data_IF_570056078969
#
_entry.id   IF_570056078969
#
_cell.length_a   1.000
_cell.length_b   1.000
_cell.length_c   1.000
_cell.angle_alpha   90.00
_cell.angle_beta   90.00
_cell.angle_gamma   90.00
#
_symmetry.space_group_name_H-M   'P 1'
#
loop_
_entity.id
_entity.type
_entity.pdbx_description
1 polymer ?
#
# COMPACT_ATOMS: atom_id res chain seq x y z
N UNK A 1 -19.51 55.95 10.34
CA UNK A 1 -19.76 55.59 9.00
C UNK A 1 -18.13 54.34 8.64
N UNK A 2 -19.09 53.36 8.81
CA UNK A 2 -18.26 51.90 8.34
C UNK A 2 -17.51 52.71 6.60
N UNK A 3 -16.53 53.16 5.96
CA UNK A 3 -16.75 52.86 5.00
C UNK A 3 -17.18 52.00 4.15
N UNK A 4 -17.78 52.25 2.81
CA UNK A 4 -18.26 51.24 2.03
C UNK A 4 -16.77 50.31 1.44
N UNK A 5 -15.98 50.79 1.22
CA UNK A 5 -14.92 49.86 0.74
C UNK A 5 -14.51 48.59 1.89
N UNK A 6 -14.77 48.85 3.15
CA UNK A 6 -14.33 47.70 4.25
C UNK A 6 -15.01 46.84 4.11
N UNK A 7 -16.29 46.74 3.66
CA UNK A 7 -16.90 45.40 3.29
C UNK A 7 -17.15 44.79 1.96
N UNK A 8 -16.38 45.43 0.90
CA UNK A 8 -16.17 45.08 -0.21
C UNK A 8 -14.81 44.31 -0.15
N UNK A 9 -14.12 45.03 0.36
CA UNK A 9 -12.86 43.91 0.66
C UNK A 9 -13.55 42.52 1.98
N UNK A 10 -14.27 42.61 2.78
CA UNK A 10 -14.43 41.63 3.49
C UNK A 10 -14.73 40.17 2.34
N UNK A 11 -16.39 41.14 1.62
CA UNK A 11 -16.93 39.78 0.63
C UNK A 11 -15.80 39.35 0.06
N UNK A 12 -14.66 40.33 -1.16
CA UNK A 12 -13.57 39.49 -1.65
C UNK A 12 -12.84 38.56 -0.77
N UNK A 13 -12.61 38.96 0.30
CA UNK A 13 -11.56 37.63 1.34
C UNK A 13 -12.36 36.31 1.30
N UNK A 14 -13.59 36.58 1.26
CA UNK A 14 -14.89 35.38 1.51
C UNK A 14 -15.01 34.74 0.51
N UNK A 15 -15.24 35.31 -0.85
CA UNK A 15 -15.02 34.74 -2.29
C UNK A 15 -13.82 34.09 -2.35
N UNK A 16 -12.45 34.24 -2.09
CA UNK A 16 -11.47 33.89 -2.17
C UNK A 16 -11.41 32.81 -1.69
N UNK A 17 -11.38 32.36 -0.30
CA UNK A 17 -11.52 31.88 0.76
C UNK A 17 -12.37 30.58 -0.05
N UNK A 18 -13.83 31.22 -0.29
CA UNK A 18 -15.08 30.28 -0.68
C UNK A 18 -14.47 29.28 -1.91
N UNK A 19 -13.82 29.71 -2.93
CA UNK A 19 -13.11 29.49 -4.42
C UNK A 19 -12.04 28.26 -4.22
N UNK A 20 -11.11 29.01 -2.81
CA UNK A 20 -9.58 27.89 -2.53
C UNK A 20 -10.36 26.72 -1.86
N UNK A 21 -11.32 26.76 -1.21
CA UNK A 21 -11.93 25.34 -0.46
C UNK A 21 -12.44 24.93 -1.34
N UNK A 22 -13.38 25.24 -2.61
CA UNK A 22 -13.96 24.30 -3.42
C UNK A 22 -13.13 24.21 -4.61
N UNK A 23 -11.78 24.26 -5.06
CA UNK A 23 -10.58 24.05 -5.50
C UNK A 23 -9.78 23.20 -5.12
N UNK A 24 -9.55 22.84 -3.34
CA UNK A 24 -8.90 22.34 -3.13
C UNK A 24 -8.91 20.65 -2.69
N UNK A 25 -10.64 20.09 -3.06
CA UNK A 25 -11.04 19.49 -3.27
C UNK A 25 -10.86 18.27 -3.88
N UNK A 26 -10.17 18.56 -5.67
CA UNK A 26 -10.30 17.45 -6.87
C UNK A 26 -9.19 16.78 -6.78
N UNK A 27 -8.53 16.30 -5.35
CA UNK A 27 -7.69 15.13 -5.21
C UNK A 27 -8.16 13.84 -6.25
N UNK A 28 -8.23 13.46 -7.78
CA UNK A 28 -7.98 12.60 -8.39
C UNK A 28 -7.99 11.51 -7.45
N UNK A 29 -8.19 10.74 -6.61
CA UNK A 29 -7.55 9.36 -6.27
C UNK A 29 -8.01 7.82 -6.60
N UNK A 30 -7.45 7.16 -6.78
CA UNK A 30 -7.94 5.59 -6.95
C UNK A 30 -8.46 5.43 -5.56
N UNK A 31 -9.71 5.16 -5.12
CA UNK A 31 -10.40 4.76 -4.34
C UNK A 31 -10.54 3.33 -4.52
N UNK A 32 -9.93 2.24 -3.70
CA UNK A 32 -10.03 0.78 -3.98
C UNK A 32 -10.79 0.39 -2.55
N UNK A 33 -12.40 0.00 -2.94
CA UNK A 33 -12.87 -0.89 -1.64
C UNK A 33 -13.53 -2.34 -1.67
N UNK A 34 -13.16 -2.86 -1.50
CA UNK A 34 -13.63 -4.58 -1.59
C UNK A 34 -13.39 -5.59 -0.49
N UNK A 35 -13.98 -6.73 -0.51
CA UNK A 35 -13.95 -7.97 0.50
C UNK A 35 -12.89 -8.66 -0.20
N UNK A 36 -12.30 -9.46 0.61
CA UNK A 36 -10.82 -10.28 0.23
C UNK A 36 -11.48 -11.83 1.16
N UNK A 37 -11.77 -12.57 0.46
CA UNK A 37 -11.76 -13.80 0.54
C UNK A 37 -10.44 -15.06 0.31
N UNK A 38 -10.08 -15.74 1.33
CA UNK A 38 -8.91 -16.60 1.32
C UNK A 38 -9.15 -17.70 0.44
N UNK A 39 -10.42 -17.83 -0.46
CA UNK A 39 -10.03 -18.68 -1.82
C UNK A 39 -9.48 -18.30 -2.66
N UNK A 40 -8.72 -17.67 -2.53
CA UNK A 40 -8.01 -16.91 -4.00
C UNK A 40 -6.54 -16.29 -3.06
N UNK A 41 -5.29 -17.14 -3.44
CA UNK A 41 -4.00 -17.06 -2.65
C UNK A 41 -3.50 -15.58 -3.06
N UNK A 42 -3.49 -15.09 -3.69
CA UNK A 42 -3.79 -13.80 -4.54
C UNK A 42 -4.71 -12.75 -4.99
N UNK A 43 -4.61 -11.79 -4.89
CA UNK A 43 -5.61 -10.63 -5.85
C UNK A 43 -4.48 -9.40 -6.60
N UNK A 44 -4.96 -9.17 -7.77
CA UNK A 44 -4.48 -8.14 -8.03
C UNK A 44 -5.46 -6.79 -7.71
N UNK A 45 -4.59 -5.45 -7.16
CA UNK A 45 -6.08 -4.82 -6.47
C UNK A 45 -5.56 -3.45 -7.59
N UNK A 46 -4.40 -3.24 -8.02
CA UNK A 46 -4.30 -1.75 -9.24
C UNK A 46 -2.96 -1.74 -9.68
N UNK A 47 -2.56 -1.28 -10.84
CA UNK A 47 -1.86 -0.41 -10.87
C UNK A 47 -1.89 0.66 -11.69
N UNK A 48 -0.65 1.48 -11.48
CA UNK A 48 -0.53 2.93 -11.29
C UNK A 48 0.49 3.54 -12.01
N UNK A 49 0.42 4.56 -12.34
CA UNK A 49 2.06 4.85 -12.37
C UNK A 49 1.61 6.62 -12.19
N UNK A 50 3.16 7.16 -11.83
CA UNK A 50 3.22 8.46 -11.46
C UNK A 50 4.24 8.92 -12.13
N UNK A 51 4.65 10.12 -11.82
CA UNK A 51 5.14 11.72 -12.49
C UNK A 51 6.57 11.32 -11.70
N UNK A 52 7.84 11.79 -12.55
CA UNK A 52 9.09 11.38 -12.00
C UNK A 52 9.26 13.21 -10.64
N UNK A 53 9.70 12.08 -9.42
CA UNK A 53 9.94 12.47 -8.12
C UNK A 53 11.05 13.68 -8.19
N UNK A 54 11.04 15.26 -8.22
CA UNK A 54 11.67 16.21 -8.66
C UNK A 54 12.64 16.51 -7.12
N UNK A 55 14.00 16.30 -7.53
CA UNK A 55 14.74 16.13 -6.31
C UNK A 55 15.34 17.23 -5.33
N UNK A 56 14.59 18.17 -5.85
CA UNK A 56 14.69 19.22 -5.10
C UNK A 56 13.49 19.50 -4.38
N UNK A 57 12.34 19.40 -5.02
CA UNK A 57 11.25 19.15 -4.50
C UNK A 57 10.59 17.65 -3.66
N UNK A 58 11.13 17.22 -3.48
CA UNK A 58 10.72 15.81 -2.66
C UNK A 58 9.86 15.50 -2.27
N UNK A 59 8.96 16.53 -1.52
CA UNK A 59 7.83 16.65 -0.32
C UNK A 59 6.89 16.79 -0.86
N UNK A 60 6.99 17.65 -2.48
CA UNK A 60 5.99 17.91 -3.03
C UNK A 60 5.74 17.28 -4.16
N UNK A 61 6.60 16.72 -4.34
CA UNK A 61 6.28 15.54 -5.64
C UNK A 61 6.07 14.48 -5.45
N UNK A 62 6.52 13.62 -4.38
CA UNK A 62 6.60 11.95 -3.95
C UNK A 62 4.88 11.90 -3.93
N UNK A 63 4.82 11.02 -4.41
CA UNK A 63 3.21 10.30 -4.24
C UNK A 63 2.98 9.24 -2.96
N UNK A 64 1.92 9.19 -2.09
CA UNK A 64 1.97 7.75 -1.22
C UNK A 64 0.79 7.05 -1.58
N UNK A 65 0.62 6.01 -0.89
CA UNK A 65 -0.25 4.93 -0.83
C UNK A 65 -0.85 4.62 0.70
N UNK A 66 -1.68 5.23 1.00
CA UNK A 66 -2.43 5.17 2.32
C UNK A 66 -3.62 4.48 2.67
N UNK A 67 -4.16 4.11 3.79
CA UNK A 67 -5.28 4.13 4.03
C UNK A 67 -5.35 2.77 5.82
N UNK A 68 -6.55 2.24 5.57
CA UNK A 68 -7.05 1.38 6.43
C UNK A 68 -7.47 0.24 5.89
N UNK A 69 -6.78 -1.00 6.58
CA UNK A 69 -6.96 -2.39 6.08
C UNK A 69 -7.35 -3.15 7.44
N UNK A 70 -9.24 -3.76 8.16
CA UNK A 70 -9.37 -4.11 8.87
C UNK A 70 -9.96 -5.12 8.59
N UNK A 71 -10.04 -6.28 9.76
CA UNK A 71 -11.41 -7.33 8.97
C UNK A 71 -12.25 -7.64 9.74
N UNK A 72 -13.79 -7.98 9.35
CA UNK A 72 -14.60 -8.20 9.91
C UNK A 72 -14.84 -9.24 10.84
N UNK A 73 -13.85 -10.43 11.01
CA UNK A 73 -13.41 -10.90 12.32
C UNK A 73 -12.63 -9.80 13.58
N UNK A 74 -13.28 -9.62 14.45
CA UNK A 74 -12.66 -8.85 15.44
C UNK A 74 -11.03 -9.64 15.76
N UNK A 75 -11.00 -10.85 16.04
CA UNK A 75 -9.63 -11.37 16.82
C UNK A 75 -8.44 -11.50 15.74
N UNK A 76 -8.66 -10.79 14.23
CA UNK A 76 -7.54 -10.72 13.43
C UNK A 76 -7.20 -8.66 13.63
N UNK A 77 -7.94 -8.29 14.34
CA UNK A 77 -7.95 -6.87 14.05
C UNK A 77 -7.19 -6.59 15.20
N UNK A 78 -6.13 -7.62 15.77
CA UNK A 78 -5.44 -7.50 17.35
C UNK A 78 -3.78 -7.97 17.13
N UNK A 79 -3.02 -7.17 17.60
CA UNK A 79 -1.81 -8.03 17.76
C UNK A 79 -1.42 -9.17 18.85
N UNK A 80 -2.72 -9.54 18.86
CA UNK A 80 -2.23 -11.03 19.48
C UNK A 80 -2.21 -12.10 18.65
N UNK A 81 -2.78 -12.33 17.13
CA UNK A 81 -2.88 -13.05 16.12
C UNK A 81 -2.10 -12.37 15.11
N UNK A 82 -1.42 -13.64 14.25
CA UNK A 82 -0.75 -13.31 12.97
C UNK A 82 -1.81 -12.76 11.99
N UNK A 83 -1.40 -11.39 11.18
CA UNK A 83 -2.41 -11.18 10.18
C UNK A 83 -1.85 -12.22 9.19
N UNK A 84 -3.36 -12.46 8.27
CA UNK A 84 -3.41 -13.68 7.22
C UNK A 84 -3.29 -13.45 6.65
N UNK A 85 -3.14 -11.89 5.66
CA UNK A 85 -2.56 -11.25 4.09
C UNK A 85 -1.31 -10.53 4.51
N UNK A 86 -0.90 -10.30 3.67
CA UNK A 86 0.28 -9.50 3.12
C UNK A 86 -0.20 -8.82 1.97
N UNK A 87 -0.28 -7.04 2.47
CA UNK A 87 -0.17 -5.88 1.40
C UNK A 87 1.37 -6.16 0.68
N UNK A 88 1.21 -5.78 -0.46
CA UNK A 88 2.69 -6.06 -1.44
C UNK A 88 2.08 -4.69 -2.34
N UNK A 89 3.19 -3.58 -2.34
CA UNK A 89 3.59 -2.70 -3.10
C UNK A 89 4.83 -2.85 -3.87
N UNK A 90 5.20 -3.07 -4.97
CA UNK A 90 6.58 -3.01 -5.79
C UNK A 90 6.37 -2.16 -7.24
N UNK A 91 8.02 -2.09 -7.24
CA UNK A 91 7.86 -1.42 -8.65
C UNK A 91 7.71 -2.20 -9.87
N UNK A 92 7.66 -2.22 -11.01
CA UNK A 92 6.93 -2.62 -11.89
C UNK A 92 8.20 -3.49 -12.73
N UNK A 93 9.37 -3.39 -12.07
CA UNK A 93 10.55 -4.29 -12.61
C UNK A 93 10.31 -6.05 -11.76
N UNK A 94 9.87 -5.74 -10.65
CA UNK A 94 9.70 -6.78 -9.86
C UNK A 94 8.59 -7.54 -9.81
N UNK A 95 7.16 -6.90 -10.20
CA UNK A 95 5.98 -7.54 -10.78
C UNK A 95 6.02 -8.56 -11.61
N UNK A 96 6.95 -8.60 -12.44
CA UNK A 96 6.56 -9.79 -13.46
C UNK A 96 7.16 -10.79 -12.59
N UNK A 97 8.08 -10.79 -11.93
CA UNK A 97 8.54 -12.00 -11.33
C UNK A 97 7.20 -12.60 -9.98
N UNK A 98 6.93 -11.96 -9.54
CA UNK A 98 5.69 -11.66 -8.75
C UNK A 98 4.08 -12.27 -9.20
N UNK A 99 3.90 -11.22 -10.09
CA UNK A 99 2.86 -11.73 -10.96
C UNK A 99 2.90 -13.33 -11.69
N UNK A 100 4.05 -12.93 -12.36
CA UNK A 100 4.17 -13.85 -13.25
C UNK A 100 4.53 -15.75 -12.72
N UNK A 101 4.93 -15.81 -11.61
CA UNK A 101 4.69 -16.83 -10.49
C UNK A 101 3.25 -16.89 -9.67
N UNK A 102 2.49 -16.40 -9.94
CA UNK A 102 1.27 -16.41 -8.95
C UNK A 102 0.57 -16.59 -9.88
N UNK A 103 0.18 -16.25 -11.27
CA UNK A 103 -0.38 -16.43 -12.42
C UNK A 103 -0.12 -18.17 -13.19
N UNK A 104 0.55 -18.36 -12.75
CA UNK A 104 1.06 -20.35 -12.96
C UNK A 104 0.09 -21.11 -12.65
N UNK A 105 -0.28 -21.98 -13.09
CA UNK A 105 -1.18 -23.23 -12.23
C UNK A 105 -0.34 -23.85 -11.52
N UNK A 106 -0.37 -24.56 -10.00
CA UNK A 106 0.48 -25.03 -9.04
C UNK A 106 1.22 -26.10 -9.58
N UNK A 107 0.96 -26.95 -10.30
CA UNK A 107 1.05 -28.03 -11.30
C UNK A 107 3.21 -27.84 -11.10
N UNK A 108 3.21 -26.27 -11.80
CA UNK A 108 4.34 -26.07 -11.73
C UNK A 108 5.21 -25.89 -10.67
N UNK A 109 4.56 -25.97 -9.48
CA UNK A 109 5.37 -25.67 -8.12
C UNK A 109 5.86 -26.70 -7.21
N UNK A 110 4.90 -28.18 -7.66
CA UNK A 110 4.91 -29.64 -7.02
C UNK A 110 3.72 -30.48 -8.02
N UNK A 111 4.50 -31.82 -7.69
CA UNK A 111 3.14 -33.03 -7.82
C UNK A 111 1.75 -32.96 -7.07
N UNK A 112 1.06 -32.66 -7.72
CA UNK A 112 -0.22 -32.69 -6.97
C UNK A 112 -1.26 -34.04 -7.95
N UNK A 113 -0.95 -34.31 -8.53
CA UNK A 113 -1.27 -35.76 -9.00
C UNK A 113 -2.82 -36.62 -7.96
N UNK A 114 -2.27 -37.03 -7.05
CA UNK A 114 -2.74 -37.34 -5.83
C UNK A 114 -4.05 -36.48 -5.69
N UNK A 115 -4.17 -34.91 -5.58
CA UNK A 115 -4.58 -34.39 -5.30
C UNK A 115 -5.43 -34.03 -3.45
N UNK A 116 -3.79 -34.47 -2.65
CA UNK A 116 -4.27 -34.60 -1.38
C UNK A 116 -4.26 -32.86 -0.81
N UNK A 117 -4.46 -32.90 0.53
CA UNK A 117 -4.24 -31.31 1.14
C UNK A 117 -2.71 -31.10 1.12
N UNK A 118 -2.13 -32.39 1.52
CA UNK A 118 -0.67 -31.77 1.37
C UNK A 118 0.04 -31.57 0.37
N UNK A 119 -0.14 -32.48 -0.53
CA UNK A 119 0.47 -31.98 -1.69
C UNK A 119 -0.13 -30.39 -2.42
N UNK A 120 -1.35 -30.19 -2.08
CA UNK A 120 -1.72 -29.08 -2.54
C UNK A 120 -0.80 -27.47 -1.55
N UNK A 121 -0.92 -28.23 -0.44
CA UNK A 121 -0.32 -27.15 0.61
C UNK A 121 1.82 -26.90 0.23
N UNK A 122 2.08 -27.96 -0.13
CA UNK A 122 3.01 -27.95 -0.58
C UNK A 122 3.64 -27.53 -1.60
N UNK A 123 2.77 -27.37 -2.77
CA UNK A 123 2.90 -26.97 -3.99
C UNK A 123 2.44 -25.59 -3.89
N UNK A 124 1.54 -25.08 -3.39
CA UNK A 124 1.48 -23.63 -2.73
C UNK A 124 2.58 -22.95 -1.84
N UNK A 125 2.82 -23.60 -1.54
CA UNK A 125 4.02 -22.70 -0.32
C UNK A 125 5.08 -22.74 -1.37
N UNK A 126 5.42 -23.76 -2.08
CA UNK A 126 6.43 -23.45 -3.29
C UNK A 126 6.78 -22.11 -4.34
N UNK A 127 4.98 -22.18 -4.65
CA UNK A 127 4.56 -20.40 -5.73
C UNK A 127 5.12 -19.44 -5.19
N UNK A 128 4.33 -19.61 -3.17
CA UNK A 128 4.33 -18.51 -2.79
C UNK A 128 5.87 -17.93 -2.27
N UNK A 129 6.95 -19.00 -1.93
CA UNK A 129 8.27 -19.03 -2.28
C UNK A 129 8.92 -18.06 -3.43
N UNK A 130 8.47 -18.74 -4.99
CA UNK A 130 8.98 -18.53 -5.57
C UNK A 130 8.56 -16.92 -5.90
N UNK A 131 7.11 -16.71 -5.92
CA UNK A 131 6.29 -15.27 -6.20
C UNK A 131 7.03 -13.86 -5.55
N UNK A 132 7.67 -14.60 -4.40
CA UNK A 132 8.53 -13.65 -3.34
C UNK A 132 9.74 -13.78 -3.13
N UNK A 133 10.46 -14.38 -3.81
CA UNK A 133 12.25 -14.61 -4.32
C UNK A 133 13.16 -13.47 -3.99
N UNK A 134 12.90 -12.90 -5.13
CA UNK A 134 13.68 -11.49 -5.05
C UNK A 134 13.04 -10.14 -4.42
N UNK A 135 11.49 -10.20 -3.74
CA UNK A 135 11.04 -9.05 -2.98
C UNK A 135 11.48 -9.44 -1.36
N UNK A 136 11.97 -10.76 -1.03
CA UNK A 136 12.14 -11.11 0.46
C UNK A 136 13.53 -10.79 0.32
N UNK A 137 14.28 -10.37 -0.58
CA UNK A 137 15.81 -9.94 -0.55
C UNK A 137 16.52 -8.20 -0.60
N UNK A 138 14.81 -7.76 -0.73
CA UNK A 138 14.74 -6.29 -1.00
C UNK A 138 14.35 -5.71 0.27
N UNK A 139 12.96 -6.27 0.86
CA UNK A 139 11.62 -5.59 1.39
C UNK A 139 12.75 -5.39 2.70
N UNK A 140 11.95 -4.50 3.36
CA UNK A 140 12.58 -4.67 4.98
C UNK A 140 11.62 -5.09 5.86
N UNK A 141 11.81 -6.07 6.71
CA UNK A 141 10.93 -6.30 7.72
C UNK A 141 11.33 -6.00 8.47
N UNK A 142 10.91 -6.22 10.32
CA UNK A 142 11.79 -5.71 11.43
C UNK A 142 12.22 -7.10 11.87
N UNK A 143 11.72 -8.40 11.93
CA UNK A 143 12.14 -9.52 12.09
C UNK A 143 13.09 -9.93 10.72
N UNK A 144 12.76 -9.78 9.77
CA UNK A 144 13.43 -10.85 8.96
C UNK A 144 14.49 -10.71 7.81
N UNK A 145 14.07 -9.05 7.22
CA UNK A 145 14.97 -8.35 7.12
C UNK A 145 15.52 -6.76 7.48
N UNK A 146 15.97 -6.67 8.30
CA UNK A 146 16.00 -5.31 9.34
C UNK A 146 16.83 -4.66 8.29
N UNK A 147 17.79 -5.23 7.37
CA UNK A 147 18.91 -4.48 6.75
C UNK A 147 18.28 -4.07 5.42
N UNK A 148 17.23 -4.52 4.78
CA UNK A 148 16.60 -4.34 4.32
C UNK A 148 16.23 -2.74 4.24
N UNK A 149 16.00 -2.50 2.40
CA UNK A 149 15.57 -0.80 2.70
C UNK A 149 15.10 -0.36 1.22
N UNK A 150 13.98 -1.29 0.76
CA UNK A 150 12.70 -1.10 0.45
C UNK A 150 11.51 -1.62 0.74
N UNK A 151 10.84 -0.23 1.23
CA UNK A 151 9.32 -0.58 1.86
C UNK A 151 8.16 -1.12 1.09
N UNK A 152 7.88 -2.44 0.72
CA UNK A 152 6.96 -3.18 -0.25
C UNK A 152 6.00 -3.96 0.92
N UNK A 153 5.90 -4.19 2.10
CA UNK A 153 5.16 -5.10 2.81
C UNK A 153 4.58 -4.52 3.87
N UNK A 154 3.38 -4.74 3.87
CA UNK A 154 2.48 -4.42 5.49
C UNK A 154 1.46 -5.72 5.49
N UNK A 155 1.48 -6.55 7.26
CA UNK A 155 0.83 -7.10 7.77
C UNK A 155 -0.71 -6.79 7.49
N UNK A 156 -1.45 -7.32 7.14
CA UNK A 156 -3.00 -7.03 7.19
C UNK A 156 -3.76 -7.79 7.39
N UNK A 157 -5.22 -7.62 7.98
CA UNK A 157 -5.16 -6.15 8.35
C UNK A 157 -4.41 -6.00 9.69
N UNK A 158 -4.36 -4.87 10.12
CA UNK A 158 -4.06 -3.84 11.07
C UNK A 158 -4.88 -3.93 12.26
N UNK A 159 -3.93 -3.48 13.76
CA UNK A 159 -4.37 -3.99 14.86
C UNK A 159 -5.60 -2.59 14.64
N UNK A 160 -7.08 -2.38 15.36
CA UNK A 160 -7.96 -1.30 15.16
C UNK A 160 -7.45 0.06 16.23
N UNK A 161 -7.57 0.83 15.55
CA UNK A 161 -6.86 2.11 16.15
C UNK A 161 -5.43 2.16 15.96
N UNK A 162 -4.57 1.42 15.67
CA UNK A 162 -3.37 1.37 15.65
C UNK A 162 -2.42 0.86 14.12
N UNK A 163 -1.35 1.87 14.20
CA UNK A 163 -0.52 1.64 12.83
C UNK A 163 -0.54 0.33 12.85
N UNK A 164 -0.53 -0.23 11.42
CA UNK A 164 0.41 -1.80 11.05
C UNK A 164 1.87 -2.23 11.95
N UNK A 165 1.88 -3.35 12.09
CA UNK A 165 3.07 -3.73 12.90
C UNK A 165 4.76 -3.64 12.08
N UNK A 166 4.86 -2.99 10.93
CA UNK A 166 5.67 -2.71 9.96
C UNK A 166 5.87 -0.95 9.97
N UNK A 167 5.36 0.02 10.64
CA UNK A 167 5.23 1.09 10.50
C UNK A 167 5.51 1.24 12.24
N UNK A 168 6.81 1.76 12.04
CA UNK A 168 7.68 2.32 13.10
C UNK A 168 7.56 3.49 14.05
N UNK A 169 6.83 4.55 12.90
CA UNK A 169 6.58 5.76 13.47
C UNK A 169 5.64 6.08 12.53
N UNK A 170 4.62 6.28 13.84
CA UNK A 170 3.38 7.31 13.47
C UNK A 170 3.11 8.23 12.68
N UNK A 171 4.45 9.48 13.15
CA UNK A 171 4.57 10.59 12.45
C UNK A 171 5.03 10.47 10.74
N UNK A 172 4.97 9.00 10.57
CA UNK A 172 5.24 9.32 9.46
C UNK A 172 4.26 8.29 8.26
N UNK A 173 3.02 7.97 9.18
CA UNK A 173 1.99 7.43 8.40
C UNK A 173 0.93 8.88 8.28
N UNK A 174 0.23 8.81 7.36
CA UNK A 174 -0.94 9.79 6.78
C UNK A 174 -1.62 9.58 7.98
N UNK A 175 -2.03 10.78 8.41
CA UNK A 175 -2.91 11.42 8.75
C UNK A 175 -4.73 10.57 9.07
N UNK A 176 -5.06 9.86 9.92
CA UNK A 176 -6.12 9.13 9.86
C UNK A 176 -6.08 7.33 8.79
N UNK A 177 -4.95 6.98 8.63
CA UNK A 177 -4.53 5.78 7.98
C UNK A 177 -3.49 4.76 8.88
N UNK A 178 -3.58 3.73 8.89
CA UNK A 178 -3.01 2.51 9.73
C UNK A 178 -1.54 2.24 8.81
N UNK A 179 -1.68 2.77 7.44
CA UNK A 179 0.05 2.16 6.78
C UNK A 179 0.07 3.64 5.86
N UNK A 180 1.13 3.78 5.29
CA UNK A 180 1.46 4.63 4.12
C UNK A 180 2.70 4.23 3.41
N UNK A 181 2.67 3.97 2.03
CA UNK A 181 3.98 3.49 1.63
C UNK A 181 4.35 4.72 0.92
N UNK A 182 5.21 5.28 1.05
CA UNK A 182 6.21 6.38 -0.25
C UNK A 182 6.35 5.12 -1.37
N UNK A 183 5.42 6.30 -2.25
CA UNK A 183 6.31 6.35 -4.09
C UNK A 183 6.65 7.27 -4.27
N UNK A 184 8.17 6.79 -4.82
CA UNK A 184 9.15 8.08 -5.36
C UNK A 184 9.62 7.47 -6.72
N UNK A 185 9.85 8.28 -8.26
CA UNK A 185 11.01 7.64 -9.30
C UNK A 185 11.96 9.10 -8.71
N UNK A 186 13.42 8.14 -8.00
CA UNK A 186 14.25 9.60 -8.15
C UNK A 186 15.40 9.03 -8.86
N UNK A 187 15.22 8.02 -9.96
CA UNK A 187 16.27 7.60 -11.13
C UNK A 187 16.86 9.07 -11.44
N UNK A 188 17.86 9.17 -11.09
CA UNK A 188 18.93 10.08 -12.40
C UNK A 188 19.00 9.56 -13.73
N UNK A 189 19.22 9.98 -14.84
CA UNK A 189 19.49 9.26 -15.84
C UNK A 189 21.09 8.80 -15.82
N UNK A 190 21.49 7.90 -16.17
CA UNK A 190 22.83 7.38 -16.04
C UNK A 190 23.53 8.14 -17.38
#
# INVERSE_FOLDING_TARGET
MFSHSYIFAILKVKFIAIYLIVTATNVSALHVFGEWSTDKVYTFVARFAFQKTAVDEVEATRGYIFGNVTSLDPAFNSSTRLPPATLVVVDGEYVTDLYGNASRPVQFFGDVSNKSHLSLWLAETARCRTMFSRINTLAWHRKCGPKAKMDFLRQVPCTTGDVCSEEDDRSRVQPEAQFTFTVQDRRQPR
#
